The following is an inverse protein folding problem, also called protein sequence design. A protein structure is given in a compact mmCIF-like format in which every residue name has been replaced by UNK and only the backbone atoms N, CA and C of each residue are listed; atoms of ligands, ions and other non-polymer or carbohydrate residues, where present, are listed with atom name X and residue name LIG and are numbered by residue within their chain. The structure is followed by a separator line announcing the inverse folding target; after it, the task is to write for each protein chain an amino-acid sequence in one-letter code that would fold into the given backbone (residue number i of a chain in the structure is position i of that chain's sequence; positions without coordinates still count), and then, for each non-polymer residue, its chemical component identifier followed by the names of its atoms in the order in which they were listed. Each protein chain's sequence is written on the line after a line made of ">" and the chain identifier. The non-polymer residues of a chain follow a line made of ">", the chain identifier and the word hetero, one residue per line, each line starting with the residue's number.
data_IF_379522782668
#
_entry.id   IF_379522782668
#
_cell.length_a   1.000
_cell.length_b   1.000
_cell.length_c   1.000
_cell.angle_alpha   90.00
_cell.angle_beta   90.00
_cell.angle_gamma   90.00
#
_symmetry.space_group_name_H-M   'P 1'
#
loop_
_entity.id
_entity.type
_entity.pdbx_description
1 polymer ?
#
# COMPACT_ATOMS: atom_id res chain seq x y z
N UNK A 1 -11.15 -4.49 1.58
CA UNK A 1 -10.34 -3.45 1.17
C UNK A 1 -11.20 -1.73 1.50
N UNK A 2 -12.63 -2.13 1.28
CA UNK A 2 -13.30 -0.83 1.40
C UNK A 2 -13.48 -0.72 2.87
N UNK A 3 -14.05 -1.81 3.83
CA UNK A 3 -13.98 -1.59 5.33
C UNK A 3 -13.08 -0.97 6.10
N UNK A 4 -11.83 -1.42 5.75
CA UNK A 4 -10.30 -1.02 6.20
C UNK A 4 -10.39 0.74 6.27
N UNK A 5 -10.52 1.32 5.13
CA UNK A 5 -10.08 2.43 4.50
C UNK A 5 -11.25 3.36 5.67
N UNK A 6 -12.80 2.88 5.44
CA UNK A 6 -13.96 3.61 6.05
C UNK A 6 -13.27 3.57 7.72
N UNK A 7 -12.92 2.30 7.75
CA UNK A 7 -12.02 2.49 9.46
C UNK A 7 -10.86 3.86 9.77
N UNK A 8 -10.42 3.49 9.20
CA UNK A 8 -9.43 4.52 8.86
C UNK A 8 -9.82 6.03 9.04
N UNK A 9 -11.68 6.21 7.99
CA UNK A 9 -11.64 7.51 7.68
C UNK A 9 -12.73 7.86 9.32
N UNK A 10 -13.21 6.62 9.64
CA UNK A 10 -13.89 7.17 11.16
C UNK A 10 -12.81 7.53 11.97
N UNK A 11 -11.51 7.44 12.10
CA UNK A 11 -10.46 7.73 13.01
C UNK A 11 -10.03 8.67 12.58
N UNK A 12 -10.41 9.78 11.58
CA UNK A 12 -10.33 10.64 11.11
C UNK A 12 -8.99 10.94 10.29
N UNK A 13 -8.33 9.22 10.17
CA UNK A 13 -7.34 9.20 8.77
C UNK A 13 -7.70 9.62 7.34
N UNK A 14 -6.99 10.62 6.68
CA UNK A 14 -7.06 10.41 4.79
C UNK A 14 -6.69 8.95 4.08
N UNK A 15 -7.17 7.94 4.23
CA UNK A 15 -6.80 6.76 3.33
C UNK A 15 -6.55 6.87 1.86
N UNK A 16 -5.73 6.42 1.31
CA UNK A 16 -6.20 5.88 -0.40
C UNK A 16 -5.52 4.15 -0.78
N UNK A 17 -6.44 3.72 -1.32
CA UNK A 17 -5.90 2.11 -1.59
C UNK A 17 -5.80 2.09 -2.61
N UNK A 18 -5.16 0.98 -3.49
CA UNK A 18 -4.74 0.73 -4.84
C UNK A 18 -4.80 -0.85 -4.44
N UNK A 19 -5.04 -1.75 -5.76
CA UNK A 19 -4.76 -2.99 -5.94
C UNK A 19 -4.72 -3.38 -7.11
N UNK A 20 -3.64 -4.03 -7.66
CA UNK A 20 -3.49 -4.41 -8.99
C UNK A 20 -3.09 -5.80 -9.06
N UNK A 21 -2.18 -6.18 -10.12
CA UNK A 21 -1.22 -7.44 -10.56
C UNK A 21 -0.33 -7.72 -9.46
N UNK A 22 0.46 -6.22 -10.09
CA UNK A 22 1.69 -5.41 -9.84
C UNK A 22 1.81 -4.46 -8.41
N UNK A 23 3.13 -4.60 -7.69
CA UNK A 23 3.05 -4.01 -6.33
C UNK A 23 3.35 -2.65 -6.90
N UNK A 24 3.98 -2.29 -8.42
CA UNK A 24 4.64 -0.65 -8.90
C UNK A 24 2.79 -0.15 -9.44
N UNK A 25 1.93 -1.06 -9.77
CA UNK A 25 0.85 -0.63 -10.41
C UNK A 25 -0.12 -0.75 -9.05
N UNK A 26 -0.19 -1.12 -8.24
CA UNK A 26 -1.24 -1.17 -6.73
C UNK A 26 -0.51 0.60 -6.16
N UNK A 27 0.80 0.87 -6.27
CA UNK A 27 1.16 1.71 -5.67
C UNK A 27 0.78 2.66 -6.00
N UNK A 28 1.32 3.18 -7.68
CA UNK A 28 0.49 4.27 -8.76
C UNK A 28 -1.07 4.43 -8.21
N UNK A 29 -1.88 3.54 -8.30
CA UNK A 29 -3.05 3.78 -8.37
C UNK A 29 -3.24 4.10 -6.33
N UNK A 30 -3.02 3.74 -5.74
CA UNK A 30 -3.37 4.43 -4.51
C UNK A 30 -2.69 5.96 -4.10
N UNK A 31 -1.72 6.48 -5.47
CA UNK A 31 -1.07 7.68 -5.17
C UNK A 31 -2.14 8.66 -6.06
N UNK A 32 -1.97 8.06 -7.27
CA UNK A 32 -2.25 9.26 -8.73
C UNK A 32 -3.30 8.84 -9.26
N UNK A 33 -4.52 7.62 -9.08
CA UNK A 33 -5.89 7.63 -9.57
C UNK A 33 -6.67 8.71 -9.08
N UNK A 34 -7.10 9.16 -9.77
CA UNK A 34 -8.21 10.41 -9.72
C UNK A 34 -8.88 9.73 -8.38
N UNK A 35 -9.82 10.51 -7.90
CA UNK A 35 -10.37 9.94 -6.07
C UNK A 35 -12.38 10.60 -6.93
N UNK A 36 -12.44 9.07 -7.52
CA UNK A 36 -13.68 8.63 -7.87
C UNK A 36 -14.35 8.22 -6.58
N UNK A 37 -14.91 9.22 -5.92
CA UNK A 37 -16.10 8.84 -4.82
C UNK A 37 -16.95 8.52 -5.66
N UNK A 38 -17.20 6.73 -6.46
CA UNK A 38 -18.23 6.15 -6.59
C UNK A 38 -17.78 4.76 -6.12
N UNK A 39 -18.59 3.66 -5.03
CA UNK A 39 -18.70 2.22 -5.19
C UNK A 39 -19.46 2.11 -6.09
N UNK A 40 -18.79 1.26 -7.00
CA UNK A 40 -19.47 0.20 -8.06
C UNK A 40 -19.03 0.96 -9.88
N UNK A 41 -17.87 1.76 -9.61
CA UNK A 41 -18.08 2.28 -10.67
C UNK A 41 -17.12 1.85 -11.93
N UNK A 42 -16.44 0.66 -11.42
CA UNK A 42 -14.99 -0.25 -12.20
C UNK A 42 -15.87 -1.75 -12.25
N UNK A 43 -16.81 -2.20 -11.92
CA UNK A 43 -17.61 -3.19 -12.55
C UNK A 43 -18.31 -2.94 -13.73
N UNK A 44 -17.87 -3.00 -14.73
CA UNK A 44 -18.68 -2.34 -15.80
C UNK A 44 -17.64 -2.88 -17.07
N UNK A 45 -18.09 -3.71 -18.28
CA UNK A 45 -17.72 -3.43 -19.42
C UNK A 45 -17.65 -2.41 -19.83
N UNK A 46 -16.83 -1.19 -19.55
CA UNK A 46 -17.28 0.34 -20.34
C UNK A 46 -15.63 0.05 -21.45
N UNK A 47 -16.21 -0.65 -22.63
CA UNK A 47 -15.53 0.21 -24.14
C UNK A 47 -15.94 0.81 -24.30
N UNK A 48 -15.21 2.08 -24.12
CA UNK A 48 -15.73 3.40 -24.59
C UNK A 48 -16.04 3.62 -26.28
N UNK A 49 -17.04 3.55 -26.66
CA UNK A 49 -17.13 3.98 -27.92
C UNK A 49 -16.20 4.43 -28.70
N UNK A 50 -15.78 4.72 -29.54
CA UNK A 50 -14.80 5.02 -30.86
C UNK A 50 -15.67 6.42 -31.28
N UNK A 51 -15.07 7.62 -30.28
CA UNK A 51 -15.15 8.49 -30.78
C UNK A 51 -15.12 8.97 -31.73
N UNK A 52 -16.06 9.02 -32.63
CA UNK A 52 -15.10 9.86 -34.32
C UNK A 52 -14.73 11.42 -33.77
N UNK A 53 -13.59 11.37 -34.45
CA UNK A 53 -13.01 12.72 -34.04
C UNK A 53 -13.60 13.74 -34.98
N UNK A 54 -14.35 14.52 -34.10
CA UNK A 54 -15.17 16.02 -34.22
C UNK A 54 -14.15 16.91 -33.85
N UNK A 55 -13.45 17.79 -34.78
CA UNK A 55 -12.89 18.62 -34.63
C UNK A 55 -13.43 19.98 -33.60
N UNK A 56 -13.32 20.06 -32.30
CA UNK A 56 -13.94 20.52 -31.31
C UNK A 56 -12.99 21.73 -31.06
N UNK A 57 -12.87 23.02 -31.71
CA UNK A 57 -11.76 24.19 -31.23
C UNK A 57 -11.16 24.20 -30.05
N UNK A 58 -9.87 24.72 -29.71
CA UNK A 58 -9.21 24.66 -28.74
C UNK A 58 -9.50 25.61 -27.68
N UNK A 59 -10.03 25.78 -26.82
CA UNK A 59 -10.34 26.65 -25.08
C UNK A 59 -9.15 27.17 -24.77
N UNK A 60 -9.08 28.51 -24.64
CA UNK A 60 -7.73 29.06 -24.39
C UNK A 60 -7.20 28.55 -23.08
N UNK A 61 -6.03 28.36 -22.82
CA UNK A 61 -4.76 27.68 -21.69
C UNK A 61 -5.37 28.24 -20.80
N UNK A 62 -5.92 27.69 -20.00
CA UNK A 62 -6.46 28.32 -18.43
C UNK A 62 -4.78 27.25 -17.44
N UNK A 63 -4.36 28.50 -17.30
CA UNK A 63 -3.28 28.33 -16.07
C UNK A 63 -3.59 27.17 -15.36
N UNK A 64 -2.55 26.29 -15.09
CA UNK A 64 -2.42 25.73 -14.54
C UNK A 64 -2.15 25.75 -12.54
N UNK A 65 -3.27 26.50 -11.88
CA UNK A 65 -3.00 26.19 -10.47
C UNK A 65 -3.16 24.84 -9.81
N UNK A 66 -2.38 24.44 -9.19
CA UNK A 66 -2.04 23.96 -8.17
C UNK A 66 -3.64 23.49 -7.64
N UNK A 67 -3.83 22.37 -7.64
CA UNK A 67 -5.40 22.11 -7.05
C UNK A 67 -5.21 22.02 -5.25
N UNK A 68 -5.60 23.25 -4.91
CA UNK A 68 -5.91 23.59 -2.92
C UNK A 68 -6.64 22.54 -2.70
N UNK A 69 -5.84 21.64 -2.06
CA UNK A 69 -6.66 20.33 -1.51
C UNK A 69 -7.51 20.96 -0.33
N UNK A 70 -8.55 21.45 -0.96
CA UNK A 70 -9.92 21.66 -0.12
C UNK A 70 -9.91 20.60 1.22
N UNK A 71 -9.62 21.25 2.22
CA UNK A 71 -9.94 20.05 3.37
C UNK A 71 -11.50 20.54 3.42
N UNK A 72 -12.34 19.33 3.56
CA UNK A 72 -13.47 19.45 3.61
C UNK A 72 -13.82 19.04 4.88
N UNK A 73 -14.27 19.70 5.62
CA UNK A 73 -14.16 19.84 6.74
C UNK A 73 -15.89 18.65 7.28
N UNK A 74 -14.83 17.32 8.32
CA UNK A 74 -16.04 16.23 8.52
C UNK A 74 -16.12 15.39 7.39
N UNK A 75 -15.37 14.28 7.58
CA UNK A 75 -14.93 12.79 6.60
C UNK A 75 -14.26 12.29 5.81
N UNK A 76 -13.09 11.83 6.75
CA UNK A 76 -12.11 11.42 6.03
C UNK A 76 -12.21 11.05 4.48
N UNK A 77 -11.69 11.54 3.32
CA UNK A 77 -11.91 10.88 2.11
C UNK A 77 -11.64 9.75 1.33
N UNK A 78 -12.43 8.82 1.51
CA UNK A 78 -11.87 7.52 1.19
C UNK A 78 -11.81 7.36 -0.64
N UNK A 79 -10.44 6.89 -1.16
CA UNK A 79 -10.34 6.58 -2.34
C UNK A 79 -9.46 5.20 -2.32
N UNK A 80 -10.31 4.08 -3.05
CA UNK A 80 -9.67 2.96 -3.89
C UNK A 80 -9.94 2.77 -5.02
N UNK A 81 -8.98 2.81 -5.76
CA UNK A 81 -8.21 2.31 -6.95
C UNK A 81 -8.17 0.97 -7.32
N UNK A 82 -9.08 0.15 -8.09
CA UNK A 82 -8.51 -1.43 -8.52
C UNK A 82 -8.59 -1.30 -9.77
N UNK A 83 -7.51 -1.81 -10.57
CA UNK A 83 -7.07 -1.98 -12.11
C UNK A 83 -7.79 -4.18 -11.94
N UNK A 84 -8.49 -4.65 -12.74
CA UNK A 84 -8.48 -5.73 -12.61
C UNK A 84 -7.50 -6.12 -13.56
N UNK A 85 -7.22 -8.14 -12.98
CA UNK A 85 -6.26 -8.65 -13.67
C UNK A 85 -6.11 -8.75 -15.39
N UNK A 86 -5.16 -8.32 -15.32
CA UNK A 86 -4.33 -8.08 -16.42
C UNK A 86 -4.77 -6.47 -17.31
N UNK A 87 -5.37 -5.90 -16.45
CA UNK A 87 -5.74 -4.38 -16.88
C UNK A 87 -4.55 -3.59 -16.28
N UNK A 88 -3.77 -3.93 -15.88
CA UNK A 88 -2.39 -2.91 -15.19
C UNK A 88 -1.66 -1.81 -15.66
N UNK A 89 -1.67 -2.20 -17.06
CA UNK A 89 -1.52 -1.06 -18.72
C UNK A 89 -2.29 -0.13 -18.53
N UNK A 90 -3.69 -0.66 -18.58
CA UNK A 90 -4.63 0.62 -18.72
C UNK A 90 -5.16 1.17 -17.92
N UNK A 91 -5.08 0.91 -16.46
CA UNK A 91 -5.04 1.37 -15.29
C UNK A 91 -3.70 2.80 -14.90
N UNK A 92 -2.37 1.98 -15.32
CA UNK A 92 -1.44 3.12 -15.46
C UNK A 92 -1.24 4.18 -16.62
N UNK A 93 -1.61 3.92 -17.92
CA UNK A 93 -1.36 4.59 -19.08
C UNK A 93 -2.01 6.31 -18.90
N UNK A 94 -3.12 6.49 -18.07
CA UNK A 94 -2.88 8.15 -17.82
C UNK A 94 -2.35 8.60 -16.56
N UNK A 95 -1.60 8.03 -15.99
CA UNK A 95 -1.00 8.21 -14.40
C UNK A 95 0.13 9.33 -15.03
N UNK A 96 0.67 9.83 -14.33
CA UNK A 96 1.75 11.03 -14.50
C UNK A 96 2.82 9.80 -13.85
N UNK A 97 3.74 10.58 -14.77
CA UNK A 97 5.20 9.39 -15.24
C UNK A 97 5.80 9.96 -13.21
N UNK A 98 5.62 10.05 -12.26
CA UNK A 98 5.59 10.36 -10.84
C UNK A 98 5.36 9.08 -10.66
N UNK A 99 3.82 8.13 -10.81
CA UNK A 99 3.38 7.00 -10.59
C UNK A 99 4.63 5.34 -10.73
N UNK A 100 5.60 5.92 -11.81
CA UNK A 100 6.63 5.04 -11.89
C UNK A 100 7.64 5.14 -10.76
N UNK A 101 7.90 6.34 -9.67
CA UNK A 101 8.75 6.25 -8.75
C UNK A 101 9.87 6.59 -9.41
N UNK A 102 10.16 6.85 -10.23
CA UNK A 102 11.50 7.86 -10.58
C UNK A 102 11.74 8.96 -10.22
N UNK A 103 12.88 9.05 -10.26
CA UNK A 103 13.67 10.28 -9.48
C UNK A 103 12.98 11.71 -10.20
N UNK A 104 13.10 12.70 -9.49
CA UNK A 104 12.42 14.04 -9.72
C UNK A 104 13.30 14.71 -10.77
N UNK A 105 14.67 14.66 -11.12
CA UNK A 105 15.39 14.84 -11.80
C UNK A 105 15.14 14.47 -13.02
N UNK A 106 14.81 12.93 -13.34
CA UNK A 106 14.76 11.86 -14.60
C UNK A 106 13.23 12.54 -15.00
N UNK A 107 11.83 12.73 -14.06
CA UNK A 107 10.99 12.61 -14.47
C UNK A 107 10.86 14.57 -15.45
N UNK A 108 11.59 15.25 -14.76
CA UNK A 108 11.97 16.89 -15.33
C UNK A 108 12.42 16.36 -16.56
N UNK A 109 13.46 15.79 -16.83
CA UNK A 109 14.25 15.70 -18.26
C UNK A 109 13.29 15.10 -18.89
N UNK A 110 12.54 13.91 -18.97
CA UNK A 110 11.22 13.34 -19.71
C UNK A 110 10.33 14.93 -20.08
N UNK A 111 9.79 15.27 -19.29
CA UNK A 111 8.98 16.31 -19.47
C UNK A 111 9.10 17.20 -20.16
N UNK A 112 10.17 17.61 -20.35
CA UNK A 112 11.11 18.51 -20.91
C UNK A 112 10.98 18.20 -22.85
N UNK A 113 10.98 16.10 -23.01
CA UNK A 113 10.91 15.82 -24.32
C UNK A 113 9.32 15.80 -24.53
N UNK A 114 8.38 16.27 -23.52
CA UNK A 114 7.54 16.11 -24.15
C UNK A 114 6.59 15.39 -22.93
N UNK A 115 7.25 13.94 -23.16
CA UNK A 115 6.96 12.95 -21.96
C UNK A 115 6.05 13.26 -20.80
N UNK A 116 4.81 12.81 -20.44
CA UNK A 116 3.96 13.20 -18.93
C UNK A 116 3.39 12.72 -18.95
N UNK A 117 2.86 11.21 -19.24
CA UNK A 117 2.37 10.22 -18.94
C UNK A 117 2.71 9.00 -19.45
N UNK A 118 2.66 7.67 -18.42
CA UNK A 118 3.06 6.26 -18.73
C UNK A 118 2.64 5.59 -19.83
N UNK A 119 1.39 6.07 -20.61
CA UNK A 119 1.58 5.86 -21.72
C UNK A 119 2.34 6.17 -23.18
N UNK A 120 3.08 7.61 -23.07
CA UNK A 120 3.89 7.73 -23.45
C UNK A 120 5.60 7.32 -24.04
N UNK A 121 5.75 6.76 -22.62
CA UNK A 121 6.54 5.90 -22.00
C UNK A 121 6.34 4.53 -22.80
N UNK A 122 5.49 4.35 -22.69
CA UNK A 122 4.91 2.84 -23.23
C UNK A 122 4.76 2.63 -24.86
N UNK A 123 5.11 3.90 -25.62
CA UNK A 123 4.78 4.07 -26.51
C UNK A 123 6.27 4.35 -27.26
N UNK A 124 7.63 4.59 -26.40
CA UNK A 124 8.64 4.96 -26.83
C UNK A 124 9.25 3.59 -26.84
N UNK A 125 10.36 3.29 -27.64
CA UNK A 125 11.43 2.35 -27.82
C UNK A 125 12.46 2.09 -26.40
N UNK A 126 12.21 0.51 -25.82
CA UNK A 126 12.98 1.06 -24.39
C UNK A 126 14.74 0.76 -24.62
N UNK A 127 15.15 0.59 -25.89
CA UNK A 127 16.66 1.39 -25.91
C UNK A 127 16.71 2.71 -26.05
N UNK A 128 15.72 3.29 -26.74
CA UNK A 128 16.15 4.85 -26.67
C UNK A 128 15.90 5.24 -25.40
N UNK A 129 14.85 4.85 -24.33
CA UNK A 129 14.93 5.56 -22.91
C UNK A 129 16.77 4.83 -22.39
N UNK A 130 16.84 4.05 -22.69
CA UNK A 130 17.87 3.41 -21.73
C UNK A 130 19.15 3.92 -22.03
N UNK A 131 19.30 4.52 -23.48
CA UNK A 131 20.30 5.22 -23.80
C UNK A 131 20.33 6.59 -22.94
N UNK A 132 19.40 7.18 -23.09
CA UNK A 132 19.45 9.05 -22.96
C UNK A 132 19.22 8.57 -20.90
N UNK A 133 18.29 7.56 -20.28
CA UNK A 133 18.30 8.14 -19.21
C UNK A 133 18.66 6.70 -18.04
N UNK A 134 19.17 5.92 -18.59
CA UNK A 134 19.88 4.91 -17.91
C UNK A 134 18.78 3.64 -18.12
N UNK A 135 19.17 2.37 -17.27
CA UNK A 135 18.14 1.34 -17.13
C UNK A 135 17.17 1.44 -16.54
N UNK A 136 16.85 2.32 -15.72
CA UNK A 136 16.04 2.24 -14.21
C UNK A 136 14.65 2.89 -14.50
N UNK A 137 14.60 3.72 -15.95
CA UNK A 137 13.03 4.14 -16.42
C UNK A 137 12.56 2.76 -17.30
N UNK A 138 13.24 2.19 -18.17
CA UNK A 138 12.70 1.04 -18.76
C UNK A 138 12.46 -0.05 -17.81
N UNK A 139 13.34 -0.36 -16.25
CA UNK A 139 13.44 -1.32 -15.52
C UNK A 139 11.69 -1.15 -14.84
N UNK A 140 11.86 0.14 -14.36
CA UNK A 140 10.60 1.05 -13.70
C UNK A 140 9.15 0.20 -14.14
N UNK A 141 9.57 0.78 -15.58
CA UNK A 141 7.93 0.31 -16.66
C UNK A 141 7.49 -0.73 -16.49
N UNK A 142 8.73 -1.52 -16.63
CA UNK A 142 8.56 -3.01 -16.82
C UNK A 142 8.05 -3.88 -15.45
N UNK A 143 8.69 -3.14 -14.22
CA UNK A 143 7.99 -3.48 -13.34
C UNK A 143 7.05 -3.56 -13.28
N UNK A 144 6.65 -1.98 -13.48
CA UNK A 144 4.83 -1.85 -13.13
C UNK A 144 4.02 -2.57 -13.94
N UNK A 145 4.28 -2.63 -15.31
CA UNK A 145 3.79 -3.55 -15.95
C UNK A 145 3.82 -5.15 -15.95
N UNK A 146 4.50 -5.71 -15.21
CA UNK A 146 4.92 -7.54 -14.73
C UNK A 146 5.57 -8.12 -15.54
N UNK A 147 6.30 -7.24 -16.20
CA UNK A 147 7.36 -7.52 -17.44
C UNK A 147 8.89 -8.07 -16.74
N UNK A 148 8.92 -6.98 -15.64
CA UNK A 148 10.41 -7.59 -14.83
C UNK A 148 9.46 -7.93 -13.54
N UNK A 149 10.43 -8.75 -12.53
CA UNK A 149 10.46 -8.76 -10.99
C UNK A 149 10.54 -7.67 -10.19
N UNK A 150 9.55 -7.35 -9.28
CA UNK A 150 10.08 -6.43 -8.64
C UNK A 150 9.75 -6.82 -6.84
N UNK A 151 10.99 -7.42 -6.51
CA UNK A 151 11.20 -7.70 -4.94
C UNK A 151 10.80 -7.12 -4.16
N UNK A 152 9.86 -7.90 -3.46
CA UNK A 152 9.61 -7.07 -1.64
C UNK A 152 10.54 -7.57 -0.54
N UNK A 153 10.99 -6.75 0.54
CA UNK A 153 11.64 -6.72 1.14
C UNK A 153 10.42 -6.38 2.39
N UNK A 154 9.56 -7.63 2.89
CA UNK A 154 8.99 -7.55 3.81
C UNK A 154 9.69 -6.76 5.53
N UNK A 155 8.99 -5.84 6.07
CA UNK A 155 9.68 -5.40 7.04
C UNK A 155 9.75 -6.65 7.85
N UNK A 156 10.72 -6.63 8.63
CA UNK A 156 10.69 -7.81 9.77
C UNK A 156 9.56 -7.34 10.79
N UNK A 157 8.64 -7.98 11.35
CA UNK A 157 7.58 -7.92 12.19
C UNK A 157 8.90 -8.01 13.58
N UNK A 158 8.02 -6.87 13.98
CA UNK A 158 9.25 -6.97 15.66
C UNK A 158 8.55 -8.00 16.31
N UNK A 159 9.53 -8.73 16.75
CA UNK A 159 9.62 -9.93 17.86
C UNK A 159 8.56 -9.32 18.96
N UNK A 160 7.41 -10.40 18.97
CA UNK A 160 6.41 -9.89 19.92
C UNK A 160 7.35 -9.83 21.49
N UNK A 161 6.75 -9.07 21.95
CA UNK A 161 7.06 -8.89 23.52
C UNK A 161 6.50 -9.94 24.29
N UNK A 162 6.98 -10.99 24.22
CA UNK A 162 6.36 -12.59 25.09
C UNK A 162 7.15 -12.99 25.55
N UNK A 163 7.35 -13.89 26.77
CA UNK A 163 7.95 -14.92 27.35
C UNK A 163 7.16 -16.30 27.26
N UNK A 164 7.90 -17.49 27.60
CA UNK A 164 7.04 -18.38 27.41
C UNK A 164 8.24 -19.40 28.41
N UNK A 165 7.28 -20.53 29.00
CA UNK A 165 7.62 -21.09 30.34
C UNK A 165 7.23 -22.78 29.48
N UNK A 166 7.80 -24.08 29.14
CA UNK A 166 7.36 -24.89 29.18
C UNK A 166 7.90 -25.79 30.42
N UNK A 167 7.25 -26.93 30.99
CA UNK A 167 7.60 -27.77 31.82
C UNK A 167 7.19 -28.98 31.27
N UNK A 168 8.28 -29.88 31.83
CA UNK A 168 8.43 -31.23 31.43
C UNK A 168 7.32 -32.26 32.13
N UNK A 169 6.71 -32.08 33.25
CA UNK A 169 5.58 -32.76 33.71
C UNK A 169 4.52 -31.78 33.71
N UNK A 170 3.11 -32.01 33.50
CA UNK A 170 2.18 -30.90 33.52
C UNK A 170 1.85 -30.53 35.41
N UNK A 171 1.74 -29.06 35.16
CA UNK A 171 1.80 -28.48 36.89
C UNK A 171 0.38 -28.22 36.67
N UNK A 172 -0.14 -28.48 38.02
CA UNK A 172 -1.81 -28.81 38.23
C UNK A 172 -2.18 -27.73 40.13
N UNK A 173 -1.06 -27.58 40.03
CA UNK A 173 -1.39 -26.51 41.62
C UNK A 173 -1.08 -25.20 41.30
N UNK A 174 -2.30 -24.56 42.30
CA UNK A 174 -2.36 -23.09 41.46
C UNK A 174 -1.15 -21.96 42.19
N UNK A 175 -0.47 -22.42 43.11
CA UNK A 175 0.65 -21.90 43.61
C UNK A 175 1.87 -22.14 42.19
N UNK A 176 2.01 -23.42 41.43
CA UNK A 176 3.26 -23.37 40.72
C UNK A 176 2.79 -22.59 39.55
N UNK A 177 1.47 -22.73 39.04
CA UNK A 177 1.20 -21.35 38.29
C UNK A 177 1.04 -20.06 38.08
N UNK A 178 1.40 -19.83 39.67
CA UNK A 178 1.35 -18.51 40.21
C UNK A 178 2.96 -18.07 39.80
N UNK A 179 3.87 -18.92 40.59
CA UNK A 179 5.05 -18.76 40.55
C UNK A 179 5.95 -19.41 39.11
N UNK A 180 5.25 -19.70 38.15
CA UNK A 180 5.18 -20.09 36.71
C UNK A 180 4.89 -18.30 36.23
N UNK A 181 3.81 -17.38 36.21
CA UNK A 181 3.01 -16.03 36.37
C UNK A 181 4.63 -15.38 36.34
N UNK A 182 4.76 -15.05 37.81
CA UNK A 182 5.75 -13.75 38.32
C UNK A 182 6.89 -14.26 37.30
N UNK A 183 7.42 -15.63 37.49
CA UNK A 183 8.58 -15.33 36.08
C UNK A 183 8.35 -14.77 35.10
N UNK A 184 7.52 -15.27 34.22
CA UNK A 184 7.20 -14.42 32.93
C UNK A 184 7.12 -13.33 32.73
N UNK A 185 6.27 -12.65 33.89
CA UNK A 185 6.11 -11.46 34.10
C UNK A 185 7.70 -10.47 34.56
N UNK A 186 7.91 -10.75 34.68
CA UNK A 186 9.66 -10.75 35.25
C UNK A 186 10.41 -10.52 33.97
N UNK A 187 10.37 -11.31 33.27
CA UNK A 187 11.08 -11.57 31.77
C UNK A 187 10.66 -10.79 30.36
N UNK A 188 9.14 -10.23 30.70
CA UNK A 188 8.42 -9.42 29.72
C UNK A 188 8.78 -8.06 30.20
N UNK A 189 8.65 -7.95 31.51
CA UNK A 189 8.64 -6.44 31.95
C UNK A 189 10.39 -6.51 31.59
N UNK A 190 11.26 -7.19 32.00
CA UNK A 190 12.79 -6.62 31.52
C UNK A 190 12.87 -6.02 29.77
N UNK A 191 12.33 -7.38 29.43
CA UNK A 191 12.44 -6.93 27.73
C UNK A 191 11.65 -5.49 27.05
N UNK A 192 10.24 -4.89 28.18
CA UNK A 192 10.10 -3.68 28.10
C UNK A 192 10.63 -2.73 28.43
N UNK A 193 11.47 -2.80 29.62
CA UNK A 193 12.62 -1.88 29.80
C UNK A 193 13.20 -1.66 29.06
N UNK A 194 14.21 -2.98 28.39
CA UNK A 194 15.51 -2.82 27.61
C UNK A 194 14.86 -1.87 26.30
N UNK A 195 13.35 -2.15 25.67
CA UNK A 195 12.69 -1.50 24.74
C UNK A 195 12.18 -0.27 24.87
N UNK A 196 12.28 0.39 25.80
CA UNK A 196 11.58 1.59 26.32
C UNK A 196 9.87 1.31 26.36
N UNK A 197 9.41 0.35 25.92
CA UNK A 197 7.80 0.27 25.81
C UNK A 197 7.33 -0.13 26.83
N UNK A 198 5.42 0.31 27.03
CA UNK A 198 4.75 0.17 27.87
C UNK A 198 3.51 -1.05 27.23
N UNK A 199 3.20 -2.15 28.28
CA UNK A 199 2.01 -2.68 28.20
C UNK A 199 0.86 -2.59 27.82
N UNK A 200 -0.57 -2.04 27.06
CA UNK A 200 -1.38 -1.43 27.41
C UNK A 200 -2.26 -2.79 27.38
N UNK A 201 -2.19 -3.72 27.04
CA UNK A 201 -2.81 -5.65 27.10
C UNK A 201 -1.90 -6.39 27.66
N UNK A 202 -1.84 -7.55 28.28
CA UNK A 202 -1.01 -8.22 28.28
C UNK A 202 -2.36 -9.64 27.98
N UNK A 203 -2.07 -10.60 27.77
CA UNK A 203 -2.52 -12.37 27.31
C UNK A 203 -1.72 -12.93 27.72
N UNK A 204 -2.27 -13.80 28.49
CA UNK A 204 -1.98 -14.99 29.19
C UNK A 204 -2.62 -16.77 27.83
N UNK A 205 -2.05 -17.21 27.78
CA UNK A 205 -2.08 -18.99 27.20
C UNK A 205 -1.55 -19.31 28.02
N UNK A 206 -2.64 -20.15 28.65
CA UNK A 206 -1.97 -21.83 29.11
C UNK A 206 -2.70 -22.66 28.14
N UNK A 207 -1.75 -23.67 28.01
CA UNK A 207 -1.77 -24.86 27.10
C UNK A 207 -2.09 -26.40 28.12
N UNK A 208 -2.55 -26.74 27.30
CA UNK A 208 -3.50 -27.93 28.59
C UNK A 208 -2.64 -29.60 27.58
N UNK A 209 -2.59 -30.01 28.54
CA UNK A 209 -1.64 -31.97 27.85
C UNK A 209 -2.88 -32.09 26.53
N UNK A 210 -4.29 -32.09 26.84
CA UNK A 210 -4.89 -32.27 25.89
C UNK A 210 -4.46 -31.70 24.57
N UNK A 211 -4.14 -30.09 24.09
CA UNK A 211 -3.54 -29.56 23.66
C UNK A 211 -4.34 -28.65 23.17
N UNK A 212 -5.50 -28.41 24.07
CA UNK A 212 -6.83 -27.51 24.05
C UNK A 212 -5.86 -25.95 24.91
N UNK A 213 -6.04 -24.46 24.29
CA UNK A 213 -5.04 -23.57 25.09
C UNK A 213 -6.53 -22.29 25.32
N UNK A 214 -6.29 -22.39 26.50
CA UNK A 214 -7.02 -21.30 27.11
C UNK A 214 -6.25 -19.63 26.84
N UNK A 215 -6.60 -19.06 27.01
CA UNK A 215 -6.65 -17.43 27.02
C UNK A 215 -7.16 -16.87 27.60
N UNK A 216 -6.42 -15.99 28.46
CA UNK A 216 -7.12 -14.52 29.20
C UNK A 216 -6.23 -13.06 28.86
N UNK A 217 -7.70 -12.13 28.33
CA UNK A 217 -7.15 -11.02 28.08
C UNK A 217 -7.05 -10.02 29.24
#
# INVERSE_FOLDING_TARGET
>A
LTSMVEELANLGFTARAGMADTRGAAWALARYAPTTVAPGALTGDGIAPDAHATRVRTPKRKRWTRPEMTTAKGGGAVAIAIAPPGRARAALNPLPLAALRLPPEIISRLQRLGLRRVEELTLTPRAGLARRFGMEVPLRLDQALGMAPEPISPGQAKAPLAARISFPEPIGLTSDIEAALDRLLAQVCKRMEERAQGARKLRLMLRRVDGEAEVLD
#
